data_IF_218894281001
#
_entry.id   IF_218894281001
#
_cell.length_a   1.000
_cell.length_b   1.000
_cell.length_c   1.000
_cell.angle_alpha   90.00
_cell.angle_beta   90.00
_cell.angle_gamma   90.00
#
_symmetry.space_group_name_H-M   'P 1'
#
loop_
_entity.id
_entity.type
_entity.pdbx_description
1 polymer ?
#
# COMPACT_ATOMS: atom_id res chain seq x y z
N UNK A 1 -2.48 21.80 13.10
CA UNK A 1 -3.54 20.89 14.51
C UNK A 1 -2.74 19.77 15.08
N UNK A 2 -2.27 20.20 15.93
CA UNK A 2 -1.79 18.95 17.06
C UNK A 2 -2.86 18.38 17.79
N UNK A 3 -2.82 17.06 17.78
CA UNK A 3 -3.60 16.24 17.74
C UNK A 3 -3.67 16.16 19.91
N UNK A 4 -4.21 16.51 20.29
CA UNK A 4 -3.91 16.38 22.12
C UNK A 4 -4.16 15.13 22.98
N UNK A 5 -4.60 14.35 21.47
CA UNK A 5 -4.51 12.58 21.92
C UNK A 5 -3.82 11.96 20.85
N UNK A 6 -3.20 10.91 21.38
CA UNK A 6 -2.73 9.67 20.87
C UNK A 6 -3.46 9.05 19.39
N UNK A 7 -3.21 9.16 18.49
CA UNK A 7 -4.33 8.22 17.25
C UNK A 7 -4.47 7.40 17.13
N UNK A 8 -5.85 6.55 17.33
CA UNK A 8 -5.72 4.69 17.03
C UNK A 8 -5.49 4.71 15.72
N UNK A 9 -4.01 3.53 15.69
CA UNK A 9 -3.89 3.67 14.38
C UNK A 9 -3.96 2.06 14.13
N UNK A 10 -4.85 2.20 13.13
CA UNK A 10 -5.84 0.52 12.27
C UNK A 10 -5.16 0.34 11.22
N UNK A 11 -5.30 -0.94 11.19
CA UNK A 11 -4.73 -1.17 9.96
C UNK A 11 -5.93 -3.15 9.90
N UNK A 12 -5.55 -3.57 8.66
CA UNK A 12 -6.06 -4.56 8.05
C UNK A 12 -4.94 -5.72 8.01
N UNK A 13 -4.94 -7.11 8.43
CA UNK A 13 -4.06 -7.85 7.82
C UNK A 13 -5.00 -8.53 6.32
N UNK A 14 -3.95 -7.80 4.90
CA UNK A 14 -4.37 -8.22 3.73
C UNK A 14 -3.53 -9.14 3.14
N UNK A 15 -2.66 -9.37 4.21
CA UNK A 15 -1.06 -9.43 3.68
C UNK A 15 0.10 -8.19 4.47
N UNK A 16 0.79 -8.17 4.29
CA UNK A 16 1.84 -7.38 4.98
C UNK A 16 2.25 -6.44 4.95
N UNK A 17 1.28 -6.01 3.28
CA UNK A 17 1.85 -4.19 3.17
C UNK A 17 1.10 -3.28 4.12
N UNK A 18 -0.16 -3.21 4.71
CA UNK A 18 -0.92 -2.43 5.23
C UNK A 18 -0.47 -2.53 6.48
N UNK A 19 -0.08 -3.55 6.97
CA UNK A 19 0.24 -3.85 8.31
C UNK A 19 1.45 -2.90 8.58
N UNK A 20 2.85 -3.34 7.45
CA UNK A 20 4.32 -2.66 7.72
C UNK A 20 4.24 -1.02 7.75
N UNK A 21 2.81 -0.70 6.94
CA UNK A 21 3.07 0.93 7.06
C UNK A 21 2.51 1.53 8.37
N UNK A 22 1.18 0.64 8.67
CA UNK A 22 1.02 0.87 10.37
C UNK A 22 2.07 0.63 11.35
N UNK A 23 2.84 -0.16 11.16
CA UNK A 23 4.02 -0.46 12.18
C UNK A 23 4.81 0.95 12.00
N UNK A 24 5.44 1.66 11.22
CA UNK A 24 6.15 2.06 10.88
C UNK A 24 5.48 3.72 11.53
N UNK A 25 4.75 3.53 11.56
CA UNK A 25 3.36 4.94 11.90
C UNK A 25 3.54 5.01 13.49
N UNK A 26 3.08 3.65 13.73
CA UNK A 26 2.70 3.09 15.63
C UNK A 26 3.93 3.28 16.34
N UNK A 27 5.20 2.46 15.47
CA UNK A 27 6.36 2.91 15.97
C UNK A 27 6.73 4.25 17.01
N UNK A 28 6.98 5.40 16.30
CA UNK A 28 7.32 6.76 17.16
C UNK A 28 5.91 7.22 17.73
N UNK A 29 5.03 7.04 17.58
CA UNK A 29 3.82 7.28 18.09
C UNK A 29 3.38 7.03 19.32
N UNK A 30 4.92 5.56 19.84
CA UNK A 30 4.20 4.44 20.88
C UNK A 30 3.33 4.60 20.88
N UNK A 31 2.08 3.88 20.14
CA UNK A 31 0.83 3.01 20.26
C UNK A 31 1.34 1.62 19.70
N UNK A 32 -0.13 0.94 20.00
CA UNK A 32 -0.42 -0.36 19.09
C UNK A 32 -0.99 -0.38 17.97
N UNK A 33 -0.73 -0.93 16.87
CA UNK A 33 -1.39 -0.97 15.66
C UNK A 33 -2.29 -2.31 16.06
N UNK A 34 -3.69 -1.38 15.82
CA UNK A 34 -5.27 -2.03 15.79
C UNK A 34 -5.73 -2.76 14.42
N UNK A 35 -5.93 -3.83 14.62
CA UNK A 35 -6.76 -4.85 13.45
C UNK A 35 -7.91 -4.86 13.42
N UNK A 36 -8.74 -3.75 12.24
CA UNK A 36 -9.91 -3.73 12.30
C UNK A 36 -10.68 -5.39 11.67
N UNK A 37 -9.95 -5.97 11.76
CA UNK A 37 -10.29 -7.83 11.41
C UNK A 37 -10.47 -8.05 12.64
N UNK A 38 -10.13 -8.49 13.40
CA UNK A 38 -9.77 -9.14 14.84
C UNK A 38 -9.93 -8.25 16.34
N UNK A 39 -10.61 -8.85 17.45
CA UNK A 39 -10.39 -8.45 18.64
C UNK A 39 -9.32 -7.55 18.91
N UNK A 40 -9.23 -6.22 19.96
CA UNK A 40 -11.08 -6.16 20.10
C UNK A 40 -12.00 -5.21 19.21
N UNK A 41 -11.44 -4.80 18.46
CA UNK A 41 -11.94 -3.86 17.18
C UNK A 41 -13.43 -4.76 16.61
N UNK A 42 -13.41 -6.38 16.20
CA UNK A 42 -13.99 -7.06 15.39
C UNK A 42 -14.85 -7.87 16.40
N UNK A 43 -15.73 -8.26 17.16
CA UNK A 43 -16.54 -9.30 17.43
C UNK A 43 -16.42 -11.03 16.58
N UNK A 44 -16.80 -11.92 17.25
CA UNK A 44 -16.55 -13.34 16.06
C UNK A 44 -17.34 -13.04 15.22
N UNK A 45 -18.39 -12.33 15.16
CA UNK A 45 -19.87 -12.30 13.52
C UNK A 45 -19.32 -11.25 12.72
N UNK A 46 -18.28 -9.79 13.27
CA UNK A 46 -17.40 -9.16 12.59
C UNK A 46 -16.65 -9.92 11.90
N UNK A 47 -16.05 -10.29 12.61
CA UNK A 47 -14.53 -11.12 12.01
C UNK A 47 -15.02 -12.32 10.94
N UNK A 48 -15.83 -12.85 10.93
CA UNK A 48 -16.66 -13.34 9.54
C UNK A 48 -17.08 -12.76 8.79
N UNK A 49 -17.47 -11.49 9.02
CA UNK A 49 -17.87 -10.43 7.65
C UNK A 49 -16.52 -10.07 6.78
N UNK A 50 -15.09 -9.61 7.65
CA UNK A 50 -14.02 -9.23 6.97
C UNK A 50 -13.59 -10.50 6.76
N UNK A 51 -13.56 -11.62 6.92
CA UNK A 51 -12.92 -12.88 6.35
C UNK A 51 -13.63 -13.20 4.73
N UNK A 52 -14.95 -13.10 5.01
CA UNK A 52 -15.96 -13.03 3.71
C UNK A 52 -15.15 -11.97 2.94
N UNK A 53 -15.10 -10.35 2.89
CA UNK A 53 -14.82 -9.59 2.08
C UNK A 53 -12.87 -10.14 1.98
N UNK A 54 -12.14 -10.76 2.96
CA UNK A 54 -10.69 -11.17 1.97
C UNK A 54 -10.88 -12.02 1.07
N UNK A 55 -11.49 -13.07 1.63
CA UNK A 55 -11.78 -14.18 0.79
C UNK A 55 -12.21 -13.75 -0.96
N UNK A 56 -13.59 -12.97 -0.93
CA UNK A 56 -13.61 -12.32 -2.23
C UNK A 56 -13.18 -11.41 -2.89
N UNK A 57 -11.79 -11.19 -2.32
CA UNK A 57 -10.97 -9.73 -2.88
C UNK A 57 -9.35 -10.84 -3.06
N UNK A 58 -8.97 -11.72 -2.30
CA UNK A 58 -8.35 -12.99 -2.94
C UNK A 58 -8.83 -13.55 -4.27
N UNK A 59 -9.77 -13.94 -3.93
CA UNK A 59 -10.39 -14.71 -5.26
C UNK A 59 -10.36 -13.89 -6.38
N UNK A 60 -11.03 -12.60 -6.41
CA UNK A 60 -11.15 -11.36 -7.02
C UNK A 60 -9.23 -11.48 -7.44
N UNK A 61 -8.40 -10.93 -7.08
CA UNK A 61 -7.17 -11.11 -7.16
C UNK A 61 -6.46 -12.17 -8.14
N UNK A 62 -6.47 -13.48 -7.48
CA UNK A 62 -6.79 -14.62 -8.01
C UNK A 62 -6.72 -14.56 -9.75
N UNK A 63 -8.38 -14.73 -9.53
CA UNK A 63 -8.81 -14.79 -11.01
C UNK A 63 -8.69 -13.73 -12.23
N UNK A 64 -7.82 -12.53 -11.53
CA UNK A 64 -7.72 -11.70 -12.60
C UNK A 64 -6.30 -11.62 -13.45
N UNK A 65 -5.60 -12.51 -12.48
CA UNK A 65 -4.14 -13.49 -13.19
C UNK A 65 -4.39 -14.79 -13.94
N UNK A 66 -5.73 -15.59 -14.03
CA UNK A 66 -5.78 -16.79 -14.92
C UNK A 66 -5.81 -16.32 -15.93
N UNK A 67 -5.13 -16.87 -17.28
CA UNK A 67 -5.82 -16.37 -18.77
C UNK A 67 -6.62 -17.13 -18.98
N UNK A 68 -7.38 -18.02 -18.39
CA UNK A 68 -8.20 -19.35 -19.17
C UNK A 68 -10.19 -18.65 -17.83
N UNK A 69 -10.11 -17.65 -17.65
CA UNK A 69 -11.25 -17.30 -17.44
C UNK A 69 -12.04 -16.95 -18.79
N UNK A 70 -13.45 -17.30 -18.55
CA UNK A 70 -14.30 -17.44 -19.53
C UNK A 70 -14.77 -15.36 -19.84
N UNK A 71 -14.79 -15.38 -21.00
CA UNK A 71 -14.82 -13.84 -21.73
C UNK A 71 -16.03 -13.23 -20.37
N UNK A 72 -17.27 -13.24 -19.43
CA UNK A 72 -18.33 -12.90 -19.40
C UNK A 72 -17.57 -12.63 -18.49
N UNK A 73 -16.88 -13.37 -16.86
CA UNK A 73 -16.18 -13.49 -15.75
C UNK A 73 -15.39 -12.99 -15.39
N UNK A 74 -14.28 -12.53 -16.62
CA UNK A 74 -12.77 -11.66 -16.91
C UNK A 74 -13.62 -10.44 -17.30
N UNK A 75 -14.69 -9.86 -17.92
CA UNK A 75 -15.25 -8.98 -17.38
C UNK A 75 -16.04 -8.30 -16.80
N UNK A 76 -16.60 -8.79 -15.19
CA UNK A 76 -16.38 -8.64 -14.07
C UNK A 76 -15.46 -8.56 -13.28
N UNK A 77 -14.62 -9.34 -13.33
CA UNK A 77 -13.29 -8.79 -12.25
C UNK A 77 -12.49 -7.83 -13.15
N UNK A 78 -12.41 -7.47 -14.61
CA UNK A 78 -11.50 -6.05 -15.04
C UNK A 78 -12.45 -4.84 -14.08
N UNK A 79 -14.05 -5.16 -14.47
CA UNK A 79 -14.63 -3.98 -13.83
C UNK A 79 -14.66 -4.02 -12.43
N UNK A 80 -14.11 -4.85 -11.57
CA UNK A 80 -13.52 -4.86 -9.84
C UNK A 80 -12.65 -4.73 -9.76
N UNK A 81 -11.59 -4.32 -10.76
CA UNK A 81 -10.16 -4.33 -10.70
C UNK A 81 -9.64 -2.96 -11.25
N UNK A 82 -10.29 -2.99 -12.38
CA UNK A 82 -9.73 -1.83 -13.40
C UNK A 82 -9.79 -0.23 -12.53
N UNK A 83 -8.38 -0.01 -12.81
CA UNK A 83 -7.98 1.22 -12.68
C UNK A 83 -7.98 1.89 -13.95
N UNK A 84 -8.96 3.00 -14.20
CA UNK A 84 -8.95 3.77 -15.56
C UNK A 84 -7.67 4.11 -15.73
N UNK A 85 -7.47 4.32 -17.03
CA UNK A 85 -6.28 5.08 -17.30
C UNK A 85 -5.94 7.07 -16.92
N UNK A 86 -5.17 7.12 -16.09
CA UNK A 86 -5.47 8.59 -15.22
C UNK A 86 -5.63 9.77 -16.81
N UNK A 87 -4.70 9.65 -17.93
CA UNK A 87 -5.04 10.44 -18.79
C UNK A 87 -5.64 9.84 -20.24
N UNK A 88 -6.39 10.62 -20.94
CA UNK A 88 -6.63 12.12 -20.47
C UNK A 88 -7.78 12.44 -19.10
N UNK A 89 -7.00 13.77 -18.35
CA UNK A 89 -8.05 13.80 -16.98
C UNK A 89 -9.06 13.85 -17.15
N UNK A 90 -9.84 13.24 -16.74
CA UNK A 90 -11.36 13.12 -16.55
C UNK A 90 -12.21 13.14 -15.39
N UNK A 91 -13.73 13.33 -15.80
CA UNK A 91 -13.93 13.25 -14.26
C UNK A 91 -15.04 11.65 -13.95
N UNK A 92 -14.04 11.09 -12.69
CA UNK A 92 -14.09 9.92 -12.26
C UNK A 92 -14.70 9.33 -11.11
N UNK A 93 -15.57 10.69 -10.50
CA UNK A 93 -15.90 10.50 -9.20
C UNK A 93 -17.42 9.63 -9.19
N UNK A 94 -17.92 9.51 -10.64
CA UNK A 94 -18.90 8.15 -9.89
C UNK A 94 -18.56 7.20 -8.96
N UNK A 95 -19.67 6.89 -8.51
CA UNK A 95 -18.99 5.40 -7.74
C UNK A 95 -19.49 3.83 -8.26
N UNK A 96 -18.16 3.19 -8.50
CA UNK A 96 -18.29 2.19 -9.21
C UNK A 96 -19.20 1.08 -8.53
N UNK A 97 -19.01 -0.29 -8.82
CA UNK A 97 -19.40 -1.46 -8.56
C UNK A 97 -18.76 -1.95 -6.65
N UNK A 98 -17.05 -1.38 -6.55
CA UNK A 98 -16.77 -1.88 -5.50
C UNK A 98 -16.83 -1.07 -4.62
N UNK A 99 -17.01 -0.04 -4.50
CA UNK A 99 -17.46 1.30 -3.71
C UNK A 99 -19.11 1.10 -3.14
N UNK A 100 -20.00 1.00 -3.85
CA UNK A 100 -21.04 0.50 -3.76
C UNK A 100 -21.23 -0.51 -3.15
N UNK A 101 -20.66 -1.79 -3.35
CA UNK A 101 -20.41 -3.36 -2.37
C UNK A 101 -20.03 -3.01 -1.35
N UNK A 102 -19.07 -2.15 -1.14
CA UNK A 102 -18.27 -2.20 0.22
C UNK A 102 -19.41 -1.26 0.92
N UNK A 103 -20.09 0.00 0.03
CA UNK A 103 -20.98 0.71 1.30
C UNK A 103 -22.65 0.15 1.88
N UNK A 104 -22.78 -1.16 0.94
CA UNK A 104 -23.93 -1.89 1.74
C UNK A 104 -23.45 -2.86 3.07
N UNK A 105 -22.25 -3.44 2.86
CA UNK A 105 -21.29 -4.14 3.54
C UNK A 105 -21.65 -3.28 5.04
N UNK A 106 -21.09 -1.89 4.74
CA UNK A 106 -21.07 -1.27 6.31
C UNK A 106 -22.30 -0.82 6.30
N UNK A 107 -23.62 -1.11 5.77
CA UNK A 107 -24.64 -0.36 5.91
C UNK A 107 -25.18 -1.79 6.42
N UNK A 108 -24.46 -2.69 6.67
CA UNK A 108 -25.07 -4.16 6.96
C UNK A 108 -24.16 -4.45 8.40
N UNK A 109 -23.62 -3.58 8.67
CA UNK A 109 -22.47 -3.33 10.22
C UNK A 109 -20.91 -3.70 10.22
N UNK A 110 -20.86 -3.71 9.06
CA UNK A 110 -19.31 -4.20 8.97
C UNK A 110 -18.61 -2.63 9.76
N UNK A 111 -18.02 -2.93 10.22
CA UNK A 111 -16.75 -1.88 11.02
C UNK A 111 -17.44 -1.42 12.18
N UNK A 112 -18.54 -1.90 12.68
CA UNK A 112 -19.28 -1.30 13.79
C UNK A 112 -18.88 -1.48 14.74
N UNK A 113 -17.91 -2.21 15.32
CA UNK A 113 -16.56 -2.12 16.44
C UNK A 113 -15.63 -1.33 16.43
N UNK A 114 -15.30 -1.18 15.53
CA UNK A 114 -14.37 0.13 14.94
C UNK A 114 -15.15 1.74 15.29
N UNK A 115 -16.38 1.56 15.04
CA UNK A 115 -16.94 3.34 15.22
C UNK A 115 -17.44 3.26 16.47
N UNK A 116 -17.58 1.94 17.54
CA UNK A 116 -17.78 2.03 18.70
C UNK A 116 -16.63 2.44 19.94
N UNK A 117 -15.38 2.07 19.26
CA UNK A 117 -13.75 2.77 19.75
C UNK A 117 -13.47 3.48 19.83
N UNK A 118 -13.97 3.67 18.44
CA UNK A 118 -13.26 5.38 17.97
C UNK A 118 -14.06 6.63 18.92
N UNK A 119 -15.67 6.12 19.10
CA UNK A 119 -16.39 7.17 19.53
C UNK A 119 -16.47 6.85 21.16
N UNK A 120 -15.90 5.75 21.86
CA UNK A 120 -15.65 5.77 23.21
C UNK A 120 -14.25 6.70 23.40
N UNK A 121 -13.64 6.06 22.87
CA UNK A 121 -12.05 6.89 23.14
C UNK A 121 -11.81 8.36 22.73
N UNK A 122 -12.66 8.59 22.09
CA UNK A 122 -12.22 10.12 20.86
C UNK A 122 -11.61 10.15 20.33
N UNK A 123 -10.30 8.68 20.30
CA UNK A 123 -9.27 9.41 19.81
C UNK A 123 -9.53 9.71 17.91
N UNK A 124 -8.20 10.60 17.20
CA UNK A 124 -8.46 10.40 16.05
C UNK A 124 -8.20 9.28 15.26
N UNK A 125 -8.33 8.83 14.25
CA UNK A 125 -8.23 7.66 13.53
C UNK A 125 -7.34 8.04 12.62
N UNK A 126 -5.94 7.24 12.65
CA UNK A 126 -5.05 6.93 11.74
C UNK A 126 -4.64 5.87 10.72
N UNK A 127 -5.38 5.13 9.72
CA UNK A 127 -5.54 4.03 9.13
C UNK A 127 -4.49 4.38 7.44
N UNK A 128 -4.31 3.02 7.48
CA UNK A 128 -3.43 2.22 6.51
C UNK A 128 -3.95 1.76 5.00
N UNK A 129 -5.43 1.89 5.47
CA UNK A 129 -6.17 0.96 4.34
C UNK A 129 -7.55 2.20 4.18
N UNK A 130 -8.08 1.87 3.08
CA UNK A 130 -9.62 2.44 3.05
C UNK A 130 -10.52 2.40 3.41
N UNK A 131 -10.90 1.02 3.68
CA UNK A 131 -11.96 0.85 4.87
C UNK A 131 -12.21 1.13 5.65
N UNK A 132 -11.50 1.21 7.00
CA UNK A 132 -11.79 1.88 7.89
C UNK A 132 -11.76 3.16 7.86
N UNK A 133 -11.00 3.84 7.34
CA UNK A 133 -11.21 5.51 7.17
C UNK A 133 -13.15 5.72 6.28
N UNK A 134 -13.04 5.05 5.46
CA UNK A 134 -14.68 4.97 4.43
C UNK A 134 -16.11 5.00 5.64
N UNK A 135 -15.21 3.65 6.72
CA UNK A 135 -16.24 3.03 7.74
C UNK A 135 -16.58 4.30 8.62
N UNK A 136 -15.50 4.87 8.99
CA UNK A 136 -15.21 6.09 10.23
C UNK A 136 -16.28 7.32 9.15
N UNK A 137 -16.12 7.66 8.22
CA UNK A 137 -16.39 9.00 7.87
C UNK A 137 -17.73 8.83 7.18
N UNK A 138 -18.37 7.32 6.68
CA UNK A 138 -19.71 6.92 7.08
C UNK A 138 -20.36 7.46 7.97
N UNK A 139 -19.66 6.99 9.30
CA UNK A 139 -20.62 6.91 10.40
C UNK A 139 -20.69 8.26 11.20
N UNK A 140 -19.98 9.52 10.27
CA UNK A 140 -20.26 10.79 10.64
C UNK A 140 -18.67 11.30 11.87
N UNK A 141 -18.17 10.57 11.83
CA UNK A 141 -17.14 10.58 12.70
C UNK A 141 -15.94 12.28 11.84
N UNK A 142 -15.24 12.75 12.63
CA UNK A 142 -14.48 13.51 12.25
C UNK A 142 -12.68 12.62 12.75
N UNK A 143 -11.65 13.99 11.97
CA UNK A 143 -10.44 13.24 12.36
C UNK A 143 -10.10 12.02 11.86
N UNK A 144 -10.45 11.87 10.62
CA UNK A 144 -9.48 10.40 9.93
C UNK A 144 -8.70 11.02 8.84
N UNK A 145 -7.51 10.38 9.45
CA UNK A 145 -6.45 10.02 8.34
C UNK A 145 -5.72 8.65 7.88
N UNK A 146 -6.05 8.77 6.32
CA UNK A 146 -5.98 7.60 5.55
C UNK A 146 -4.82 7.57 4.85
N UNK A 147 -3.36 6.79 5.42
CA UNK A 147 -2.30 6.46 4.53
C UNK A 147 -2.33 5.73 3.21
N UNK A 148 -2.53 6.25 1.83
CA UNK A 148 -2.56 5.41 0.58
C UNK A 148 -1.40 4.79 0.70
N UNK A 149 -0.91 3.28 0.48
CA UNK A 149 -0.36 2.49 0.94
C UNK A 149 0.13 2.20 -1.03
N UNK A 150 -0.62 2.06 -2.22
CA UNK A 150 -0.63 2.24 -3.32
C UNK A 150 0.25 3.22 -4.10
N UNK A 151 0.75 3.01 -5.02
CA UNK A 151 1.72 4.22 -5.91
C UNK A 151 0.29 4.77 -6.63
N UNK A 152 -0.54 3.89 -6.92
CA UNK A 152 -2.08 3.90 -7.89
C UNK A 152 -2.95 3.63 -7.39
N UNK A 153 -3.98 4.36 -7.37
CA UNK A 153 -5.21 3.63 -6.24
C UNK A 153 -6.73 3.46 -7.09
N UNK A 154 -7.33 2.39 -6.96
CA UNK A 154 -8.81 2.12 -7.54
C UNK A 154 -9.73 3.24 -7.10
N UNK A 155 -10.91 3.04 -7.54
CA UNK A 155 -11.99 4.30 -7.15
C UNK A 155 -12.28 3.55 -5.83
N UNK A 156 -12.59 2.48 -5.79
CA UNK A 156 -12.93 2.43 -4.10
C UNK A 156 -12.28 3.19 -2.84
N UNK A 157 -10.80 3.87 -3.65
CA UNK A 157 -10.43 4.76 -1.93
C UNK A 157 -11.08 5.43 -1.78
N UNK A 158 -12.03 5.96 -2.39
CA UNK A 158 -12.50 7.58 -2.79
C UNK A 158 -14.30 7.01 -2.16
N UNK A 159 -14.65 8.11 -1.06
CA UNK A 159 -15.94 7.50 -0.53
C UNK A 159 -17.17 7.71 -1.75
N UNK A 160 -18.52 7.65 -1.63
CA UNK A 160 -19.46 7.60 -2.86
C UNK A 160 -19.92 9.06 -3.13
N UNK A 161 -19.82 9.85 -2.06
CA UNK A 161 -19.88 11.14 -2.19
C UNK A 161 -18.54 11.77 -1.70
N UNK A 162 -17.52 11.84 -2.84
CA UNK A 162 -16.40 12.52 -2.42
C UNK A 162 -16.51 13.81 -1.25
N UNK A 163 -17.06 14.74 -2.22
CA UNK A 163 -16.91 16.44 -1.84
C UNK A 163 -17.40 16.29 -0.26
N UNK A 164 -18.31 15.42 0.38
CA UNK A 164 -18.74 15.54 1.78
C UNK A 164 -17.96 15.17 2.52
N UNK A 165 -16.72 14.16 2.27
CA UNK A 165 -16.06 13.37 3.60
C UNK A 165 -14.99 13.85 3.75
N UNK A 166 -14.63 13.87 4.86
CA UNK A 166 -13.72 14.80 6.32
C UNK A 166 -12.18 13.62 6.54
N UNK A 167 -12.26 12.66 5.46
CA UNK A 167 -11.01 11.93 5.24
C UNK A 167 -9.69 12.80 4.69
N UNK A 168 -8.88 12.96 5.68
CA UNK A 168 -7.32 13.46 5.14
C UNK A 168 -6.71 12.07 4.36
N UNK A 169 -6.56 12.61 3.09
CA UNK A 169 -5.64 11.07 2.83
C UNK A 169 -3.89 11.76 2.69
N UNK A 170 -3.09 10.83 3.10
CA UNK A 170 -1.94 10.67 2.80
C UNK A 170 -1.33 10.16 2.12
N UNK A 171 -0.96 10.69 0.84
CA UNK A 171 -0.59 9.81 -0.51
C UNK A 171 0.61 9.64 -0.84
N UNK A 172 1.26 8.82 -1.06
CA UNK A 172 2.73 8.30 -1.08
C UNK A 172 3.76 9.37 -2.41
N UNK A 173 2.26 9.62 -3.43
CA UNK A 173 3.04 10.16 -4.55
C UNK A 173 1.47 10.88 -5.30
N UNK A 174 2.83 11.98 -5.91
CA UNK A 174 1.71 12.81 -6.72
C UNK A 174 0.69 12.18 -8.32
N UNK A 175 1.08 10.74 -8.26
CA UNK A 175 0.18 10.12 -8.70
C UNK A 175 -0.91 9.55 -7.96
N UNK A 176 -1.29 9.08 -6.80
CA UNK A 176 -2.29 8.94 -5.90
C UNK A 176 -2.75 9.85 -6.09
N UNK A 177 -2.04 11.39 -5.70
CA UNK A 177 -3.20 12.55 -5.09
C UNK A 177 -3.85 13.24 -6.56
N UNK A 178 -3.08 12.74 -7.33
CA UNK A 178 -3.78 13.05 -8.98
C UNK A 178 -5.37 12.34 -8.94
N UNK A 179 -4.92 10.86 -8.48
CA UNK A 179 -6.11 10.22 -8.96
C UNK A 179 -7.05 9.98 -7.72
N UNK A 180 -7.22 10.73 -6.66
CA UNK A 180 -8.04 11.03 -5.90
C UNK A 180 -8.73 12.45 -5.90
N UNK A 181 -8.26 12.95 -6.77
CA UNK A 181 -8.99 14.24 -7.52
C UNK A 181 -9.62 14.47 -8.30
N UNK A 182 -9.55 13.17 -9.48
CA UNK A 182 -10.19 12.78 -10.56
C UNK A 182 -11.52 12.15 -9.94
N UNK A 183 -11.43 11.27 -8.47
CA UNK A 183 -11.83 10.81 -7.92
C UNK A 183 -12.91 11.87 -7.67
N UNK A 184 -12.87 12.96 -7.37
CA UNK A 184 -13.63 14.33 -6.64
C UNK A 184 -13.52 14.34 -5.33
N UNK A 185 -12.25 13.74 -4.54
CA UNK A 185 -11.82 14.55 -3.58
C UNK A 185 -11.19 15.76 -3.39
N UNK A 186 -11.63 16.41 -2.22
CA UNK A 186 -11.30 17.49 -2.50
C UNK A 186 -9.39 17.96 -2.22
N UNK A 187 -9.05 19.05 -2.71
CA UNK A 187 -7.60 19.31 -3.21
C UNK A 187 -6.81 19.71 -1.43
N UNK A 188 -7.59 20.00 -0.26
CA UNK A 188 -7.99 20.75 0.55
C UNK A 188 -7.78 19.20 1.79
N UNK A 189 -8.44 18.00 1.54
CA UNK A 189 -8.31 17.20 1.85
C UNK A 189 -7.01 15.71 1.67
N UNK A 190 -6.04 16.55 0.78
CA UNK A 190 -5.07 15.53 0.00
C UNK A 190 -3.74 16.03 0.41
N UNK A 191 -2.74 15.11 0.95
CA UNK A 191 -1.39 16.40 1.52
C UNK A 191 -0.53 14.80 0.59
N UNK A 192 0.40 15.42 0.17
CA UNK A 192 1.34 14.40 -0.63
C UNK A 192 2.73 14.45 0.65
N UNK A 193 2.40 13.14 1.82
CA UNK A 193 3.44 12.58 2.51
C UNK A 193 4.38 12.21 2.36
N UNK A 194 4.39 11.32 1.24
CA UNK A 194 5.76 9.79 0.74
C UNK A 194 4.66 8.56 1.71
N UNK A 195 5.42 7.70 1.38
CA UNK A 195 5.30 6.25 1.77
C UNK A 195 5.96 6.31 3.47
N UNK A 196 5.27 5.64 4.23
CA UNK A 196 5.81 5.49 6.10
C UNK A 196 7.22 4.48 5.66
N UNK A 197 7.97 4.35 5.71
CA UNK A 197 9.26 3.38 6.03
C UNK A 197 9.46 3.57 7.63
N UNK A 198 10.06 2.18 7.68
CA UNK A 198 9.90 2.06 8.94
C UNK A 198 11.18 2.74 9.36
N UNK A 199 11.37 3.16 11.08
CA UNK A 199 12.43 4.38 11.64
C UNK A 199 13.77 3.70 11.15
N UNK A 200 13.91 2.50 11.78
CA UNK A 200 15.38 1.76 11.54
C UNK A 200 15.74 1.83 9.68
N UNK A 201 15.12 1.98 9.02
CA UNK A 201 15.92 2.49 7.80
C UNK A 201 16.27 3.49 6.92
N UNK A 202 15.25 4.34 8.16
CA UNK A 202 15.27 5.99 7.61
C UNK A 202 16.66 6.47 8.31
N UNK A 203 17.15 5.80 9.53
CA UNK A 203 18.38 6.73 10.40
C UNK A 203 17.98 7.92 11.19
N UNK A 204 16.95 8.00 11.71
CA UNK A 204 16.28 9.40 12.64
C UNK A 204 15.82 10.40 11.51
N UNK A 205 15.11 11.82 11.90
CA UNK A 205 14.61 12.33 10.95
C UNK A 205 15.22 13.21 9.68
N UNK A 206 16.81 13.14 9.45
CA UNK A 206 17.72 13.77 9.14
C UNK A 206 18.09 12.17 7.96
N UNK A 207 17.29 11.56 8.30
CA UNK A 207 17.17 10.08 7.13
C UNK A 207 18.77 9.77 6.60
N UNK A 208 19.83 10.00 7.71
CA UNK A 208 20.80 9.71 7.46
C UNK A 208 21.30 7.61 7.07
N UNK A 209 20.49 6.62 7.37
CA UNK A 209 20.52 5.61 6.77
C UNK A 209 19.93 5.30 5.99
N UNK A 210 18.97 5.95 5.42
CA UNK A 210 18.45 5.84 3.53
C UNK A 210 19.44 6.40 2.78
N UNK A 211 20.13 7.98 3.24
CA UNK A 211 20.74 8.55 2.72
C UNK A 211 22.35 7.55 1.99
N UNK A 212 22.80 7.13 3.10
CA UNK A 212 23.77 6.13 3.37
C UNK A 212 23.79 4.55 2.44
N UNK A 213 22.55 4.43 2.52
CA UNK A 213 22.14 2.77 2.11
C UNK A 213 22.23 3.51 0.46
N UNK A 214 20.86 4.32 0.19
CA UNK A 214 20.79 5.03 -1.26
C UNK A 214 22.39 5.22 -1.95
N UNK A 215 23.35 5.60 -1.33
CA UNK A 215 24.28 5.81 -2.06
C UNK A 215 25.06 4.66 -2.59
N UNK A 216 25.16 3.41 -1.59
CA UNK A 216 25.80 1.87 -2.22
C UNK A 216 25.11 1.45 -2.56
N UNK A 217 23.54 1.85 -3.15
CA UNK A 217 22.68 1.33 -4.04
C UNK A 217 23.07 1.80 -5.67
N UNK A 218 23.50 3.32 -5.08
CA UNK A 218 23.71 3.83 -6.76
C UNK A 218 24.90 3.12 -7.42
N UNK A 219 26.06 2.85 -6.70
CA UNK A 219 27.15 2.52 -7.00
C UNK A 219 26.84 1.01 -7.55
N UNK A 220 26.28 0.24 -6.84
CA UNK A 220 25.78 -1.05 -7.12
C UNK A 220 25.09 -0.98 -8.34
N UNK A 221 23.74 -0.38 -8.38
CA UNK A 221 23.03 -0.36 -9.78
C UNK A 221 23.41 0.45 -11.46
N UNK A 222 24.54 1.37 -11.23
CA UNK A 222 25.32 1.94 -12.04
C UNK A 222 26.65 1.69 -12.71
N UNK A 223 27.17 0.18 -12.67
CA UNK A 223 28.24 -0.05 -12.64
C UNK A 223 29.16 0.39 -13.58
N UNK A 224 28.43 1.52 -14.85
CA UNK A 224 29.45 1.90 -15.67
C UNK A 224 29.38 3.57 -15.77
N UNK A 225 28.50 4.11 -14.37
CA UNK A 225 28.43 5.61 -13.34
C UNK A 225 27.70 6.27 -14.86
N UNK A 226 27.31 5.88 -15.71
CA UNK A 226 26.24 6.83 -16.43
C UNK A 226 25.31 7.22 -15.54
N UNK A 227 24.45 7.11 -15.29
CA UNK A 227 23.50 7.61 -14.04
C UNK A 227 23.96 8.27 -12.80
N UNK A 228 25.19 8.30 -12.72
CA UNK A 228 25.69 9.41 -11.43
C UNK A 228 26.35 10.54 -12.02
N UNK A 229 27.10 10.31 -13.04
CA UNK A 229 27.62 10.88 -14.11
C UNK A 229 26.50 12.42 -14.74
N UNK A 230 25.71 11.65 -15.17
CA UNK A 230 23.99 12.82 -15.15
C UNK A 230 23.77 13.39 -14.56
N UNK A 231 23.61 12.96 -13.21
CA UNK A 231 22.82 13.58 -12.23
C UNK A 231 23.63 13.91 -11.13
N UNK A 232 24.93 14.33 -11.42
CA UNK A 232 26.03 14.64 -10.16
C UNK A 232 25.64 15.83 -9.53
N UNK A 233 24.97 16.92 -9.79
CA UNK A 233 24.79 17.72 -9.07
C UNK A 233 23.57 17.54 -8.04
N UNK A 234 22.58 16.83 -8.38
CA UNK A 234 21.29 16.38 -7.79
C UNK A 234 21.72 15.81 -6.75
N UNK A 235 22.70 14.52 -7.30
CA UNK A 235 22.65 13.61 -5.97
C UNK A 235 24.28 14.15 -5.27
N UNK A 236 24.74 14.68 -5.17
CA UNK A 236 25.67 16.08 -4.49
C UNK A 236 24.98 16.75 -3.42
N UNK A 237 23.83 17.22 -3.90
CA UNK A 237 22.69 18.34 -3.38
C UNK A 237 22.38 17.27 -2.39
N UNK A 238 21.58 15.87 -2.63
CA UNK A 238 20.16 15.14 -2.42
C UNK A 238 21.07 14.15 -1.16
N UNK A 239 22.53 13.40 -1.56
CA UNK A 239 23.01 12.83 -0.73
C UNK A 239 24.84 13.05 -0.49
N UNK A 240 25.03 14.32 -0.91
CA UNK A 240 26.70 14.38 -1.34
C UNK A 240 27.53 13.56 -1.83
N UNK A 241 28.70 13.37 -1.30
CA UNK A 241 29.44 12.28 -2.02
C UNK A 241 29.15 11.19 -2.06
N UNK A 242 28.92 10.66 -3.56
CA UNK A 242 28.52 9.30 -3.72
C UNK A 242 29.81 8.82 -3.88
N UNK A 243 30.10 7.25 -3.50
CA UNK A 243 31.35 6.73 -3.89
C UNK A 243 31.47 6.26 -5.24
N UNK A 244 32.46 6.48 -5.88
CA UNK A 244 32.99 6.14 -7.31
C UNK A 244 32.95 4.48 -7.01
N UNK A 245 33.57 4.41 -8.46
CA UNK A 245 33.65 2.44 -8.92
C UNK A 245 32.79 1.80 -8.80
N UNK A 246 33.36 0.65 -8.96
CA UNK A 246 31.86 -0.74 -8.98
C UNK A 246 31.90 -0.95 -7.32
N UNK A 247 31.01 -1.70 -7.28
CA UNK A 247 30.00 -2.42 -6.15
C UNK A 247 30.14 -4.15 -5.87
N UNK A 248 29.69 -4.64 -5.07
CA UNK A 248 29.42 -5.53 -5.17
C UNK A 248 28.14 -6.24 -6.19
N UNK A 249 27.78 -7.48 -6.88
CA UNK A 249 26.53 -7.41 -7.96
C UNK A 249 25.34 -7.00 -7.55
N UNK A 250 24.46 -6.64 -8.29
CA UNK A 250 23.34 -6.13 -7.71
C UNK A 250 22.69 -7.52 -7.06
N UNK A 251 21.40 -7.19 -6.04
CA UNK A 251 20.90 -8.20 -5.62
C UNK A 251 19.73 -7.76 -6.33
N UNK A 252 18.84 -9.08 -7.32
CA UNK A 252 17.79 -8.93 -7.41
C UNK A 252 17.09 -9.75 -6.46
N UNK A 253 15.90 -9.25 -5.77
CA UNK A 253 15.41 -9.95 -4.87
C UNK A 253 13.45 -9.64 -5.76
N UNK A 254 13.26 -11.14 -5.88
CA UNK A 254 11.77 -11.99 -6.35
C UNK A 254 11.23 -11.93 -5.24
N UNK A 255 10.16 -11.19 -4.63
CA UNK A 255 9.80 -11.45 -3.90
C UNK A 255 7.63 -11.75 -3.54
N UNK A 256 7.41 -13.38 -3.57
CA UNK A 256 5.94 -13.74 -4.04
C UNK A 256 4.88 -13.30 -2.74
N UNK A 257 4.02 -12.45 -2.70
CA UNK A 257 3.94 -11.92 -1.44
C UNK A 257 2.36 -13.17 -0.94
N UNK A 258 1.92 -12.84 0.31
CA UNK A 258 0.93 -13.72 0.67
C UNK A 258 -0.24 -13.98 0.25
N UNK A 259 -0.63 -13.62 -0.92
CA UNK A 259 -1.66 -14.00 -2.06
C UNK A 259 -1.09 -15.51 -3.03
N UNK A 260 0.28 -15.64 -2.60
CA UNK A 260 0.98 -16.63 -3.99
C UNK A 260 1.06 -16.12 -5.22
N UNK A 261 0.37 -15.15 -5.99
CA UNK A 261 0.40 -14.80 -6.71
C UNK A 261 1.83 -14.31 -7.88
N UNK A 262 1.98 -15.03 -9.01
CA UNK A 262 2.87 -15.12 -9.59
C UNK A 262 4.35 -15.50 -9.41
N UNK A 263 4.25 -16.89 -8.67
CA UNK A 263 4.81 -17.71 -7.92
C UNK A 263 5.92 -18.20 -9.32
N UNK A 264 4.54 -19.00 -10.26
CA UNK A 264 5.40 -19.57 -11.06
C UNK A 264 6.28 -18.60 -12.56
N UNK A 265 6.26 -17.40 -12.04
CA UNK A 265 7.59 -16.47 -13.08
C UNK A 265 8.91 -17.29 -12.88
N UNK A 266 9.42 -17.32 -12.00
CA UNK A 266 10.32 -17.70 -11.49
C UNK A 266 11.16 -18.89 -12.22
N UNK A 267 10.09 -19.09 -12.79
CA UNK A 267 10.38 -20.37 -14.14
C UNK A 267 10.72 -19.82 -15.36
N UNK A 268 10.06 -19.11 -15.20
CA UNK A 268 10.14 -17.87 -16.80
C UNK A 268 11.71 -17.51 -17.03
N UNK A 269 12.58 -16.83 -16.30
CA UNK A 269 12.97 -16.08 -16.19
C UNK A 269 14.41 -16.24 -15.19
N UNK A 270 14.32 -17.50 -14.33
CA UNK A 270 15.53 -17.78 -13.54
C UNK A 270 16.38 -18.73 -14.45
N UNK A 271 15.96 -19.20 -15.61
CA UNK A 271 16.50 -20.28 -16.64
C UNK A 271 17.52 -18.88 -17.61
N UNK A 272 16.81 -17.59 -17.63
CA UNK A 272 17.72 -16.84 -18.37
C UNK A 272 18.49 -16.33 -17.62
N UNK A 273 18.36 -16.07 -16.43
CA UNK A 273 19.36 -15.02 -15.35
C UNK A 273 20.29 -16.03 -14.75
N UNK A 274 20.23 -17.32 -14.96
CA UNK A 274 21.89 -18.16 -15.15
C UNK A 274 22.86 -18.11 -15.19
N UNK A 275 23.01 -17.59 -16.39
CA UNK A 275 24.54 -16.97 -16.65
C UNK A 275 25.43 -16.11 -15.92
N UNK A 276 24.06 -14.86 -15.46
CA UNK A 276 24.80 -13.94 -15.03
C UNK A 276 25.16 -13.92 -13.68
N UNK A 277 24.18 -15.36 -12.64
CA UNK A 277 24.02 -16.12 -11.73
C UNK A 277 25.45 -16.36 -11.47
N UNK A 278 25.63 -17.42 -12.07
CA UNK A 278 26.78 -18.55 -12.67
C UNK A 278 28.14 -17.26 -12.59
N UNK A 279 28.10 -16.46 -13.44
CA UNK A 279 29.33 -15.48 -13.42
C UNK A 279 29.33 -14.86 -12.28
N UNK A 280 28.94 -14.55 -11.14
CA UNK A 280 29.02 -13.80 -10.29
C UNK A 280 28.61 -12.49 -10.37
N UNK A 281 27.89 -12.01 -11.69
CA UNK A 281 27.79 -10.91 -12.17
C UNK A 281 25.94 -10.17 -11.42
N UNK A 282 25.49 -11.36 -10.98
CA UNK A 282 23.85 -11.07 -10.57
C UNK A 282 23.73 -11.71 -8.90
N UNK A 283 23.12 -11.03 -7.98
CA UNK A 283 22.86 -12.21 -7.14
C UNK A 283 20.67 -12.17 -6.93
N UNK A 284 20.54 -13.45 -6.72
CA UNK A 284 19.14 -13.83 -6.85
C UNK A 284 18.63 -13.58 -5.29
N UNK A 285 17.85 -13.17 -4.57
CA UNK A 285 17.08 -13.76 -3.91
C UNK A 285 15.35 -14.14 -3.77
N UNK A 286 14.89 -14.93 -3.18
CA UNK A 286 13.71 -16.02 -3.73
C UNK A 286 13.09 -15.50 -2.43
N UNK A 287 11.80 -14.85 -2.02
CA UNK A 287 10.78 -13.90 -0.82
C UNK A 287 9.59 -14.81 -1.56
N UNK A 288 9.96 -16.02 -0.19
CA UNK A 288 7.90 -16.53 -0.36
C UNK A 288 7.75 -15.89 1.16
N UNK A 289 6.08 -15.36 0.73
CA UNK A 289 4.97 -14.53 1.86
C UNK A 289 4.68 -15.61 2.52
N UNK A 290 3.46 -15.18 3.66
CA UNK A 290 3.00 -16.43 4.61
C UNK A 290 2.89 -17.71 3.80
N UNK A 291 3.12 -18.22 2.78
CA UNK A 291 2.30 -19.01 2.09
C UNK A 291 3.00 -20.60 2.09
N UNK A 292 2.81 -21.36 2.88
CA UNK A 292 3.63 -22.43 2.62
C UNK A 292 3.74 -23.41 1.16
N UNK A 293 3.36 -23.25 0.88
CA UNK A 293 2.77 -24.01 -0.77
C UNK A 293 4.40 -22.99 -1.43
N UNK A 294 4.48 -21.98 -1.52
CA UNK A 294 5.02 -20.91 -2.65
C UNK A 294 6.38 -20.83 -1.48
N UNK A 295 6.74 -21.24 -0.15
CA UNK A 295 7.98 -21.37 0.26
C UNK A 295 8.97 -22.87 -0.18
N UNK A 296 7.78 -23.85 -0.24
CA UNK A 296 7.95 -25.42 -0.82
C UNK A 296 8.60 -25.46 -2.65
N UNK A 297 7.88 -24.00 -3.17
CA UNK A 297 8.37 -24.44 -4.49
C UNK A 297 9.27 -23.67 -4.83
#
# INVERSE_FOLDING_TARGET
MTYDRRPAVVAIDMGYGHLRAAHALAEPLGVQVLHVDRAPLADPREQERWARSRTFYELISRGSQVPVVGRPLRAVLDALTAIPHLYPYRDLSAPDLSIRALRRMIDRGLGAGLVEELRLSKQPLLTTFYAPALIADHAGLDRIDCVVTDTDIHRIWAPIIPRRSKIRYLVPSQRAMRRLRVYGVPPAQIVVTGFPLPPGLLGGPDLAGLRARLRERLVRLDPTGSFRAMYRDELRLFLGAVPEGRSSPPLLTFAVGGAGAQAEMVELFLPRMRPAIEAGRLRLALVAGVRKSVAEF
#
